data_IF_052040439831
#
_entry.id   IF_052040439831
#
_cell.length_a   1.000
_cell.length_b   1.000
_cell.length_c   1.000
_cell.angle_alpha   90.00
_cell.angle_beta   90.00
_cell.angle_gamma   90.00
#
_symmetry.space_group_name_H-M   'P 1'
#
loop_
_entity.id
_entity.type
_entity.pdbx_description
1 polymer ?
#
# COMPACT_ATOMS: atom_id res chain seq x y z
N UNK A 1 -62.54 0.35 26.54
CA UNK A 1 -62.13 0.76 25.32
C UNK A 1 -60.38 0.26 25.22
N UNK A 2 -60.22 -1.22 24.88
CA UNK A 2 -59.99 -1.90 24.00
C UNK A 2 -58.64 -1.43 23.91
N UNK A 3 -57.54 -2.50 24.86
CA UNK A 3 -56.58 -3.09 24.42
C UNK A 3 -57.03 -4.41 22.96
N UNK A 4 -56.71 -3.87 22.15
CA UNK A 4 -56.85 -4.96 20.99
C UNK A 4 -55.05 -6.03 21.20
N UNK A 5 -55.18 -6.86 21.65
CA UNK A 5 -53.84 -7.57 20.87
C UNK A 5 -54.19 -8.02 19.76
N UNK A 6 -53.45 -7.57 18.73
CA UNK A 6 -52.82 -7.88 17.55
C UNK A 6 -52.37 -9.04 17.23
N UNK A 7 -53.47 -9.85 16.77
CA UNK A 7 -53.09 -11.41 17.03
C UNK A 7 -52.11 -11.83 15.45
N UNK A 8 -50.86 -11.72 15.99
CA UNK A 8 -50.10 -11.64 14.92
C UNK A 8 -50.19 -13.65 14.44
N UNK A 9 -50.61 -13.91 13.04
CA UNK A 9 -51.54 -15.01 12.41
C UNK A 9 -50.60 -15.68 11.94
N UNK A 10 -49.47 -16.03 11.95
CA UNK A 10 -48.58 -17.22 11.80
C UNK A 10 -48.56 -18.74 13.16
N UNK A 11 -48.97 -19.58 12.62
CA UNK A 11 -48.43 -20.84 13.81
C UNK A 11 -47.52 -21.10 14.06
N UNK A 12 -47.76 -21.34 15.42
CA UNK A 12 -46.19 -21.94 15.92
C UNK A 12 -45.23 -22.43 15.30
N UNK A 13 -45.61 -23.43 14.58
CA UNK A 13 -45.07 -24.78 13.29
C UNK A 13 -43.84 -23.84 12.25
N UNK A 14 -44.61 -22.72 12.00
CA UNK A 14 -43.56 -21.62 11.22
C UNK A 14 -43.01 -20.89 11.83
N UNK A 15 -43.33 -20.11 13.08
CA UNK A 15 -42.43 -18.97 13.67
C UNK A 15 -41.45 -19.66 14.04
N UNK A 16 -41.05 -20.62 14.42
CA UNK A 16 -39.93 -21.33 15.15
C UNK A 16 -38.84 -21.74 14.20
N UNK A 17 -39.23 -22.00 12.93
CA UNK A 17 -37.80 -22.43 11.86
C UNK A 17 -37.75 -20.92 11.68
N UNK A 18 -38.41 -20.00 11.28
CA UNK A 18 -38.30 -18.20 11.00
C UNK A 18 -37.38 -17.81 11.88
N UNK A 19 -37.43 -17.92 13.20
CA UNK A 19 -36.48 -17.59 14.41
C UNK A 19 -34.90 -18.21 14.06
N UNK A 20 -35.03 -19.71 14.10
CA UNK A 20 -33.91 -20.35 14.23
C UNK A 20 -32.96 -19.68 12.31
N UNK A 21 -33.48 -19.60 11.97
CA UNK A 21 -33.29 -18.97 10.54
C UNK A 21 -32.43 -17.65 10.96
N UNK A 22 -32.94 -16.80 11.20
CA UNK A 22 -32.68 -15.44 11.52
C UNK A 22 -31.82 -15.72 12.65
N UNK A 23 -31.42 -16.53 13.43
CA UNK A 23 -30.74 -16.62 14.57
C UNK A 23 -29.30 -17.21 13.76
N UNK A 24 -29.43 -18.40 12.93
CA UNK A 24 -27.91 -18.54 12.15
C UNK A 24 -27.69 -17.69 11.38
N UNK A 25 -28.28 -16.54 10.31
CA UNK A 25 -28.16 -15.42 9.87
C UNK A 25 -27.32 -14.55 10.36
N UNK A 26 -28.14 -13.97 11.75
CA UNK A 26 -27.17 -13.37 13.03
C UNK A 26 -25.40 -14.25 13.29
N UNK A 27 -25.91 -14.97 13.56
CA UNK A 27 -24.36 -15.49 13.77
C UNK A 27 -23.26 -15.75 12.57
N UNK A 28 -23.67 -15.94 11.40
CA UNK A 28 -22.92 -16.21 10.19
C UNK A 28 -22.17 -14.67 10.21
N UNK A 29 -23.27 -13.36 10.04
CA UNK A 29 -22.93 -11.86 9.96
C UNK A 29 -21.81 -11.88 10.99
N UNK A 30 -21.91 -12.39 12.34
CA UNK A 30 -20.75 -11.68 13.59
C UNK A 30 -19.86 -12.41 13.25
N UNK A 31 -19.42 -13.49 12.89
CA UNK A 31 -18.59 -14.30 12.53
C UNK A 31 -17.94 -13.78 11.43
N UNK A 32 -18.41 -12.96 10.54
CA UNK A 32 -17.98 -12.45 9.38
C UNK A 32 -17.28 -11.12 9.56
N UNK A 33 -18.23 -10.24 10.73
CA UNK A 33 -17.44 -9.15 10.98
C UNK A 33 -16.18 -8.99 11.96
N UNK A 34 -15.94 -10.32 12.87
CA UNK A 34 -14.96 -10.68 13.21
C UNK A 34 -14.39 -11.00 12.36
N UNK A 35 -14.41 -11.92 11.51
CA UNK A 35 -13.07 -11.92 10.25
C UNK A 35 -12.73 -10.73 9.69
N UNK A 36 -13.55 -9.57 9.20
CA UNK A 36 -12.86 -8.33 8.98
C UNK A 36 -12.29 -7.54 9.61
N UNK A 37 -12.99 -7.58 11.31
CA UNK A 37 -12.49 -6.57 12.22
C UNK A 37 -10.62 -7.17 12.53
N UNK A 38 -10.63 -8.59 12.00
CA UNK A 38 -9.23 -8.70 12.71
C UNK A 38 -8.40 -8.74 11.47
N UNK A 39 -9.08 -8.78 10.51
CA UNK A 39 -7.43 -9.12 9.20
C UNK A 39 -7.79 -7.22 9.16
N UNK A 40 -8.35 -6.42 8.98
CA UNK A 40 -8.28 -4.53 8.96
C UNK A 40 -7.18 -4.52 10.07
N UNK A 41 -7.29 -4.64 11.44
CA UNK A 41 -6.62 -4.48 12.87
C UNK A 41 -5.26 -5.06 12.49
N UNK A 42 -5.12 -6.00 12.07
CA UNK A 42 -3.88 -6.75 12.05
C UNK A 42 -3.28 -6.25 11.01
N UNK A 43 -3.30 -6.42 9.67
CA UNK A 43 -2.88 -5.07 8.35
C UNK A 43 -2.21 -3.88 9.02
N UNK A 44 -3.14 -2.89 9.67
CA UNK A 44 -2.77 -1.65 10.37
C UNK A 44 -1.84 -1.66 11.03
N UNK A 45 -2.02 -2.49 12.25
CA UNK A 45 -0.86 -2.66 13.36
C UNK A 45 0.57 -3.48 12.72
N UNK A 46 0.30 -4.17 11.68
CA UNK A 46 1.75 -4.57 11.29
C UNK A 46 2.42 -3.24 10.15
N UNK A 47 1.61 -2.36 9.44
CA UNK A 47 2.01 -0.95 8.86
C UNK A 47 2.92 -0.45 10.12
N UNK A 48 2.27 0.10 11.00
CA UNK A 48 2.73 0.48 12.17
C UNK A 48 4.05 0.12 12.73
N UNK A 49 3.96 -1.11 13.11
CA UNK A 49 5.23 -1.65 13.38
C UNK A 49 6.42 -1.43 12.60
N UNK A 50 6.67 -0.92 11.35
CA UNK A 50 7.68 -1.19 10.43
C UNK A 50 7.90 0.20 10.15
N UNK A 51 7.54 1.18 10.63
CA UNK A 51 7.52 3.00 10.17
C UNK A 51 8.60 3.05 10.86
N UNK A 52 9.50 2.21 11.57
CA UNK A 52 10.43 2.49 12.29
C UNK A 52 11.74 2.36 11.04
N UNK A 53 11.25 1.16 10.17
CA UNK A 53 12.43 1.94 9.31
C UNK A 53 12.50 2.87 8.00
N UNK A 54 11.31 3.64 7.92
CA UNK A 54 10.98 3.82 7.41
C UNK A 54 11.72 5.58 7.76
N UNK A 55 11.73 5.79 8.95
CA UNK A 55 12.01 6.59 10.20
C UNK A 55 13.36 6.91 10.02
N UNK A 56 14.04 5.29 10.59
CA UNK A 56 15.53 5.14 9.72
C UNK A 56 16.15 5.51 8.71
N UNK A 57 15.43 4.92 7.63
CA UNK A 57 15.67 6.00 6.51
C UNK A 57 16.06 6.99 6.41
N UNK A 58 14.70 7.73 6.63
CA UNK A 58 14.73 9.01 6.41
C UNK A 58 15.91 10.05 7.16
N UNK A 59 16.04 9.34 8.49
CA UNK A 59 16.91 10.08 9.17
C UNK A 59 18.79 10.21 8.00
N UNK A 60 18.98 8.46 7.68
CA UNK A 60 20.25 8.43 7.26
C UNK A 60 20.00 9.06 5.80
N UNK A 61 19.22 9.15 5.25
CA UNK A 61 18.90 10.24 3.69
C UNK A 61 19.34 11.51 4.29
N UNK A 62 18.96 12.02 5.00
CA UNK A 62 19.65 13.50 5.86
C UNK A 62 20.85 13.85 6.24
N UNK A 63 21.83 12.35 6.56
CA UNK A 63 23.00 12.61 6.83
C UNK A 63 23.26 12.12 5.44
N UNK A 64 23.12 12.36 4.33
CA UNK A 64 24.31 11.94 3.21
C UNK A 64 24.37 10.13 3.05
N UNK A 65 23.44 9.14 3.45
CA UNK A 65 24.20 7.80 3.98
C UNK A 65 23.07 7.23 3.08
N UNK A 66 22.80 7.39 1.80
CA UNK A 66 21.98 7.31 0.38
C UNK A 66 21.93 5.76 0.48
N UNK A 67 22.96 4.80 0.18
CA UNK A 67 22.69 3.33 0.29
C UNK A 67 22.46 2.92 1.95
N UNK A 68 22.65 3.10 2.38
CA UNK A 68 22.38 2.29 3.86
C UNK A 68 20.52 2.98 4.33
N UNK A 69 20.01 4.16 3.57
CA UNK A 69 18.82 4.59 3.47
C UNK A 69 18.29 3.95 2.77
N UNK A 70 18.48 3.36 1.27
CA UNK A 70 18.00 2.98 0.56
C UNK A 70 17.49 1.10 1.02
N UNK A 71 18.46 0.49 1.92
CA UNK A 71 18.80 -0.64 2.50
C UNK A 71 17.41 -0.37 2.97
N UNK A 72 16.81 0.35 4.52
CA UNK A 72 16.05 0.52 5.15
C UNK A 72 14.54 0.76 4.26
N UNK A 73 14.86 1.32 3.21
CA UNK A 73 12.99 1.81 2.41
C UNK A 73 13.29 0.46 1.76
N UNK A 74 14.03 -0.17 1.37
CA UNK A 74 13.55 -1.74 0.82
C UNK A 74 13.13 -2.34 2.16
N UNK A 75 13.83 -2.60 2.71
CA UNK A 75 12.95 -3.22 3.95
C UNK A 75 11.57 -3.25 4.35
N UNK A 76 11.18 -1.86 4.44
CA UNK A 76 10.58 -1.29 4.54
C UNK A 76 9.29 -1.65 3.81
N UNK A 77 9.53 -1.61 2.42
CA UNK A 77 8.61 -2.22 1.27
C UNK A 77 8.05 -3.47 1.28
N UNK A 78 9.47 -3.77 1.19
CA UNK A 78 9.18 -5.67 1.36
C UNK A 78 8.37 -6.43 3.07
N UNK A 79 8.92 -5.48 4.26
CA UNK A 79 7.94 -6.28 5.32
C UNK A 79 6.23 -5.68 5.45
N UNK A 80 6.03 -4.54 4.76
CA UNK A 80 4.79 -4.02 4.86
C UNK A 80 4.12 -4.63 3.29
N UNK A 81 2.48 -4.86 3.97
CA UNK A 81 1.41 -5.29 2.69
C UNK A 81 0.81 -3.97 2.38
N UNK A 82 1.54 -2.52 2.29
CA UNK A 82 1.01 -1.52 2.21
C UNK A 82 0.90 -1.32 0.39
N UNK A 83 -0.56 -1.13 -0.12
CA UNK A 83 -0.62 -0.74 -0.67
C UNK A 83 -0.79 0.83 -1.39
N UNK A 84 -1.27 1.40 -2.86
CA UNK A 84 -0.86 2.76 -3.32
C UNK A 84 -2.12 3.56 -1.93
N UNK A 85 -1.64 5.08 -1.47
CA UNK A 85 -0.53 5.52 -1.97
C UNK A 85 1.22 5.47 -1.48
N UNK A 86 1.24 5.38 -0.03
CA UNK A 86 2.38 5.41 0.91
C UNK A 86 3.18 4.62 0.38
N UNK A 87 2.85 3.47 -0.61
CA UNK A 87 4.22 2.57 -1.56
C UNK A 87 4.75 3.36 -2.37
N UNK A 88 4.17 4.03 -3.57
CA UNK A 88 4.89 4.80 -4.05
C UNK A 88 5.67 6.44 -3.84
N UNK A 89 5.30 6.72 -2.67
CA UNK A 89 5.86 7.71 -2.17
C UNK A 89 7.54 7.01 -1.83
N UNK A 90 7.22 5.95 -0.96
CA UNK A 90 8.78 5.43 -0.24
C UNK A 90 9.06 5.06 -2.24
N UNK A 91 8.63 3.94 -2.82
CA UNK A 91 9.26 3.63 -3.91
C UNK A 91 10.10 5.44 -4.94
N UNK A 92 9.70 5.95 -4.92
CA UNK A 92 9.92 7.26 -5.09
C UNK A 92 11.27 7.96 -4.71
N UNK A 93 11.15 8.14 -3.69
CA UNK A 93 12.59 8.35 -2.36
C UNK A 93 13.45 7.05 -3.20
N UNK A 94 13.46 5.83 -2.76
CA UNK A 94 14.25 5.14 -3.48
C UNK A 94 15.10 5.22 -4.86
N UNK A 95 14.33 5.35 -5.55
CA UNK A 95 14.67 6.05 -6.96
C UNK A 95 15.25 7.36 -6.77
N UNK A 96 14.54 8.67 -6.13
CA UNK A 96 15.55 9.78 -6.06
C UNK A 96 17.02 9.43 -5.09
N UNK A 97 17.06 8.49 -4.59
CA UNK A 97 18.70 8.20 -3.83
C UNK A 97 19.37 7.31 -5.00
N UNK A 98 19.22 6.71 -5.68
CA UNK A 98 19.91 6.07 -6.67
C UNK A 98 20.03 6.98 -7.85
N UNK A 99 19.14 7.82 -8.00
CA UNK A 99 20.03 9.15 -9.35
C UNK A 99 20.84 10.04 -8.29
N UNK A 100 20.74 10.40 -6.93
CA UNK A 100 21.98 11.05 -6.59
C UNK A 100 23.55 9.95 -6.81
N UNK A 101 23.23 8.95 -6.63
CA UNK A 101 24.28 8.16 -6.50
C UNK A 101 24.87 7.69 -8.11
N UNK A 102 24.07 8.53 -8.95
CA UNK A 102 23.91 8.88 -10.77
C UNK A 102 24.12 7.38 -10.84
N UNK A 103 23.23 5.80 -10.49
CA UNK A 103 22.76 4.87 -10.73
C UNK A 103 21.08 4.93 -11.24
N UNK A 104 21.10 5.37 -12.45
CA UNK A 104 19.74 5.86 -12.94
C UNK A 104 19.19 3.94 -13.80
N UNK A 105 20.24 3.03 -13.95
CA UNK A 105 19.65 1.51 -13.98
C UNK A 105 18.02 1.14 -13.10
N UNK A 106 19.42 0.89 -12.02
CA UNK A 106 18.68 0.94 -10.47
C UNK A 106 17.33 1.57 -9.94
N UNK A 107 17.76 3.18 -10.13
CA UNK A 107 16.76 4.65 -10.00
C UNK A 107 15.27 4.42 -11.00
N UNK A 108 15.39 4.07 -11.96
CA UNK A 108 14.50 3.97 -13.16
C UNK A 108 13.54 2.60 -12.47
N UNK A 109 14.16 1.68 -12.15
CA UNK A 109 13.44 0.04 -11.62
C UNK A 109 12.53 0.74 -10.61
N UNK A 110 12.35 1.55 -9.35
CA UNK A 110 11.90 2.34 -8.49
C UNK A 110 10.75 3.51 -8.83
N UNK A 111 11.32 4.09 -10.00
CA UNK A 111 10.70 5.16 -10.00
C UNK A 111 9.28 4.76 -10.83
N UNK A 112 9.64 3.36 -11.74
CA UNK A 112 8.29 2.93 -12.30
C UNK A 112 7.17 2.48 -11.54
N UNK A 113 7.84 2.07 -10.53
CA UNK A 113 7.45 1.15 -9.15
C UNK A 113 6.15 2.15 -8.56
N UNK A 114 6.27 3.26 -8.39
CA UNK A 114 5.80 4.94 -8.03
C UNK A 114 4.94 5.29 -8.70
N UNK A 115 5.43 5.41 -10.12
CA UNK A 115 4.03 5.29 -11.30
C UNK A 115 2.90 4.63 -11.29
N UNK A 116 2.93 3.54 -10.81
CA UNK A 116 2.03 2.24 -11.09
C UNK A 116 0.85 2.83 -9.90
N UNK A 117 1.41 3.80 -9.01
CA UNK A 117 0.03 4.92 -8.28
C UNK A 117 -0.16 5.42 -9.52
N UNK A 118 -0.03 5.95 -10.44
CA UNK A 118 -0.72 6.91 -11.61
C UNK A 118 -1.35 8.02 -10.56
N UNK A 119 -2.57 8.89 -11.30
CA UNK A 119 -2.84 10.35 -10.55
C UNK A 119 -3.20 10.24 -9.49
N UNK A 120 -3.28 9.07 -8.40
CA UNK A 120 -3.16 9.47 -7.13
C UNK A 120 -1.92 9.34 -6.29
N UNK A 121 -0.72 9.51 -7.01
CA UNK A 121 0.19 10.14 -6.46
C UNK A 121 0.35 11.83 -6.40
N UNK A 122 0.56 12.31 -5.14
CA UNK A 122 0.82 13.50 -5.32
C UNK A 122 1.92 14.51 -5.85
N UNK A 123 2.92 13.40 -5.89
CA UNK A 123 4.16 14.15 -6.61
C UNK A 123 4.25 13.36 -8.22
N UNK A 124 3.26 12.89 -8.87
CA UNK A 124 3.05 12.85 -9.70
C UNK A 124 4.04 13.71 -11.44
N UNK A 125 4.03 14.58 -11.25
CA UNK A 125 5.01 15.70 -11.97
C UNK A 125 6.38 15.72 -12.02
N UNK A 126 6.82 15.57 -10.56
CA UNK A 126 7.90 15.17 -10.12
C UNK A 126 8.50 14.19 -10.29
N UNK A 127 7.83 12.62 -10.78
CA UNK A 127 7.95 11.71 -10.11
C UNK A 127 8.66 11.35 -12.37
N UNK A 128 7.48 11.76 -12.53
CA UNK A 128 7.69 12.36 -14.32
C UNK A 128 9.18 12.90 -14.87
N UNK A 129 9.34 13.79 -14.13
CA UNK A 129 11.07 14.57 -14.46
C UNK A 129 11.93 13.81 -14.08
N UNK A 130 11.96 12.81 -13.09
CA UNK A 130 13.02 12.32 -12.47
C UNK A 130 12.87 11.13 -13.48
N UNK A 131 12.04 10.35 -13.86
CA UNK A 131 12.00 9.19 -15.03
C UNK A 131 12.71 9.78 -16.10
N UNK A 132 12.60 10.96 -16.90
CA UNK A 132 12.78 11.71 -18.25
C UNK A 132 14.30 12.18 -18.12
N UNK A 133 14.55 12.15 -16.59
CA UNK A 133 16.04 12.63 -16.83
C UNK A 133 16.96 11.24 -16.31
N UNK A 134 16.31 10.57 -15.61
CA UNK A 134 17.26 8.92 -15.63
C UNK A 134 17.63 8.61 -17.39
N UNK A 135 15.83 8.52 -17.93
CA UNK A 135 15.84 7.54 -19.16
C UNK A 135 17.20 8.13 -20.33
N UNK A 136 16.94 10.00 -20.14
CA UNK A 136 18.16 10.75 -21.12
C UNK A 136 19.40 10.14 -20.37
N UNK A 137 19.76 10.06 -19.52
CA UNK A 137 21.49 9.34 -18.92
C UNK A 137 21.38 8.27 -19.47
N UNK A 138 20.68 7.40 -19.45
CA UNK A 138 21.12 5.90 -19.95
C UNK A 138 21.14 5.74 -21.50
N UNK A 139 20.35 6.72 -22.17
CA UNK A 139 20.06 6.20 -23.58
C UNK A 139 21.40 7.23 -24.37
N UNK A 140 21.66 8.40 -23.75
CA UNK A 140 22.68 9.15 -23.79
C UNK A 140 24.48 8.15 -23.42
N UNK A 141 24.25 7.70 -22.49
CA UNK A 141 25.69 6.19 -22.05
C UNK A 141 25.48 5.81 -23.29
N UNK A 142 24.94 4.86 -23.59
CA UNK A 142 24.75 3.98 -24.97
C UNK A 142 24.79 4.12 -26.20
N UNK A 143 24.39 5.51 -26.60
CA UNK A 143 24.78 6.29 -27.58
C UNK A 143 26.70 6.46 -27.82
N UNK A 144 27.04 6.67 -26.39
CA UNK A 144 28.26 6.97 -26.34
C UNK A 144 29.01 5.63 -26.71
N UNK A 145 28.82 4.34 -25.75
CA UNK A 145 29.61 3.36 -25.94
C UNK A 145 29.46 2.80 -27.46
N UNK A 146 28.42 3.14 -27.84
CA UNK A 146 27.88 2.56 -30.03
C UNK A 146 29.11 3.07 -30.74
N UNK A 147 29.35 4.37 -30.36
CA UNK A 147 30.51 4.62 -31.42
C UNK A 147 31.68 5.22 -30.74
N UNK A 148 32.05 4.14 -29.93
CA UNK A 148 33.66 3.74 -29.35
C UNK A 148 34.00 2.73 -30.05
N UNK A 149 32.70 1.60 -30.51
CA UNK A 149 33.88 0.14 -31.31
C UNK A 149 33.15 0.04 -32.64
#
# INVERSE_FOLDING_TARGET
MEDDPIKNGLSSKIKIPIIILTLITLCAMGALFIKIAYSVSSSEKLSDSYQYLRNVGDKLRNEGLHEQAIDQYIKYLEKTKIKNPSRAMVAHSVGELYMELSNCEEGLTWLFQAEEAGATYHRADELKKHIDACSAKINSSKAINHNIK
#
